data_IF_308753438604
#
_entry.id   IF_308753438604
#
_cell.length_a   1.000
_cell.length_b   1.000
_cell.length_c   1.000
_cell.angle_alpha   90.00
_cell.angle_beta   90.00
_cell.angle_gamma   90.00
#
_symmetry.space_group_name_H-M   'P 1'
#
loop_
_entity.id
_entity.type
_entity.pdbx_description
1 polymer ?
#
# COMPACT_ATOMS: atom_id res chain seq x y z
N UNK A 1 -30.35 69.82 -6.01
CA UNK A 1 -29.43 70.19 -7.57
C UNK A 1 -28.31 70.57 -7.27
N UNK A 2 -27.60 71.41 -6.08
CA UNK A 2 -26.32 71.82 -6.19
C UNK A 2 -25.01 70.68 -5.85
N UNK A 3 -25.31 69.20 -5.45
CA UNK A 3 -24.12 68.11 -5.60
C UNK A 3 -23.83 67.69 -7.22
N UNK A 4 -24.90 67.69 -7.74
CA UNK A 4 -24.45 67.29 -9.12
C UNK A 4 -23.89 68.28 -9.82
N UNK A 5 -24.08 69.69 -10.18
CA UNK A 5 -23.06 70.87 -10.68
C UNK A 5 -21.84 71.04 -9.64
N UNK A 6 -21.91 70.75 -8.79
CA UNK A 6 -20.39 70.70 -7.68
C UNK A 6 -19.57 69.49 -8.62
N UNK A 7 -19.64 68.53 -8.10
CA UNK A 7 -19.81 66.95 -9.13
C UNK A 7 -18.73 67.01 -10.26
N UNK A 8 -19.74 67.76 -11.05
CA UNK A 8 -19.41 67.74 -12.42
C UNK A 8 -18.12 69.22 -12.76
N UNK A 9 -18.24 70.06 -11.73
CA UNK A 9 -16.91 70.93 -11.90
C UNK A 9 -15.84 70.51 -11.16
N UNK A 10 -15.91 69.17 -10.29
CA UNK A 10 -14.77 68.79 -9.25
C UNK A 10 -14.06 67.73 -10.77
N UNK A 11 -15.13 67.31 -11.16
CA UNK A 11 -14.50 66.14 -12.40
C UNK A 11 -13.66 66.53 -13.32
N UNK A 12 -14.41 68.16 -13.87
CA UNK A 12 -14.26 68.89 -14.97
C UNK A 12 -12.35 69.09 -14.74
N UNK A 13 -12.45 69.83 -13.74
CA UNK A 13 -11.16 70.13 -13.19
C UNK A 13 -10.17 69.01 -13.01
N UNK A 14 -10.61 67.88 -12.80
CA UNK A 14 -9.86 66.80 -12.60
C UNK A 14 -9.39 66.47 -13.67
N UNK A 15 -9.88 66.14 -14.72
CA UNK A 15 -9.87 65.96 -15.84
C UNK A 15 -8.61 67.10 -16.24
N UNK A 16 -8.81 68.44 -16.84
CA UNK A 16 -7.90 69.47 -17.13
C UNK A 16 -6.39 69.31 -16.36
N UNK A 17 -6.46 68.89 -14.90
CA UNK A 17 -5.18 68.72 -14.33
C UNK A 17 -4.70 67.65 -14.61
N UNK A 18 -5.31 66.89 -15.67
CA UNK A 18 -4.60 65.34 -15.86
C UNK A 18 -4.63 64.32 -14.75
N UNK A 19 -4.85 64.84 -13.55
CA UNK A 19 -5.01 63.70 -12.01
C UNK A 19 -6.21 62.75 -12.14
N UNK A 20 -7.63 62.85 -12.89
CA UNK A 20 -8.09 61.70 -13.18
C UNK A 20 -7.65 60.63 -13.72
N UNK A 21 -6.72 61.08 -15.10
CA UNK A 21 -6.10 59.94 -15.39
C UNK A 21 -5.08 59.15 -15.34
N UNK A 22 -3.99 59.81 -13.95
CA UNK A 22 -3.19 59.54 -13.22
C UNK A 22 -4.22 58.46 -12.13
N UNK A 23 -5.37 58.57 -11.72
CA UNK A 23 -5.54 57.71 -10.81
C UNK A 23 -6.74 56.42 -11.73
N UNK A 24 -6.89 57.10 -13.13
CA UNK A 24 -6.88 55.74 -14.08
C UNK A 24 -5.87 55.00 -14.26
N UNK A 25 -5.16 55.37 -14.54
CA UNK A 25 -4.01 54.45 -14.64
C UNK A 25 -3.39 53.82 -13.72
N UNK A 26 -3.12 54.36 -12.27
CA UNK A 26 -2.97 53.85 -11.20
C UNK A 26 -4.07 52.60 -10.71
N UNK A 27 -5.17 52.89 -10.94
CA UNK A 27 -6.28 51.82 -10.97
C UNK A 27 -6.50 50.86 -12.01
N UNK A 28 -6.20 50.86 -13.27
CA UNK A 28 -5.40 49.93 -14.14
C UNK A 28 -4.82 49.12 -13.81
N UNK A 29 -3.20 49.36 -13.11
CA UNK A 29 -1.57 48.94 -13.13
C UNK A 29 -2.30 48.18 -11.69
N UNK A 30 -3.17 48.33 -10.80
CA UNK A 30 -3.18 47.61 -9.52
C UNK A 30 -4.18 46.49 -9.97
N UNK A 31 -5.10 46.86 -11.01
CA UNK A 31 -6.21 45.54 -11.04
C UNK A 31 -5.03 44.33 -12.23
N UNK A 32 -4.05 44.96 -12.97
CA UNK A 32 -3.49 43.95 -14.16
C UNK A 32 -2.34 43.06 -12.90
N UNK A 33 -2.22 44.05 -11.95
CA UNK A 33 -0.82 43.54 -10.86
C UNK A 33 -1.46 42.45 -10.30
N UNK A 34 -3.34 42.54 -9.55
CA UNK A 34 -3.60 41.67 -8.78
C UNK A 34 -4.23 40.67 -9.82
N UNK A 35 -4.68 40.43 -11.08
CA UNK A 35 -5.05 39.36 -12.54
C UNK A 35 -3.47 38.38 -12.50
N UNK A 36 -2.22 39.09 -12.78
CA UNK A 36 -1.05 38.60 -12.83
C UNK A 36 -0.58 37.34 -11.24
N UNK A 37 -0.91 38.62 -10.15
CA UNK A 37 -0.28 37.94 -9.11
C UNK A 37 -1.77 36.32 -8.65
N UNK A 38 -2.76 36.50 -9.14
CA UNK A 38 -3.54 34.93 -9.13
C UNK A 38 -3.45 34.58 -9.92
N UNK A 39 -2.98 34.69 -11.75
CA UNK A 39 -2.46 33.48 -12.06
C UNK A 39 -1.12 33.00 -11.76
N UNK A 40 -0.09 33.81 -11.60
CA UNK A 40 0.54 33.18 -10.83
C UNK A 40 0.54 32.23 -9.97
N UNK A 41 -0.17 32.43 -8.40
CA UNK A 41 -0.75 31.64 -7.70
C UNK A 41 -1.21 29.99 -8.02
N UNK A 42 -2.11 30.19 -9.55
CA UNK A 42 -3.01 29.33 -9.97
C UNK A 42 -2.02 28.25 -10.57
N UNK A 43 -0.79 28.89 -11.25
CA UNK A 43 0.18 28.39 -11.73
C UNK A 43 1.06 27.24 -10.32
N UNK A 44 1.39 28.04 -9.68
CA UNK A 44 2.12 27.55 -9.05
C UNK A 44 1.45 26.28 -8.05
N UNK A 45 0.33 26.44 -7.36
CA UNK A 45 -1.00 25.37 -7.49
C UNK A 45 -0.93 24.09 -8.44
N UNK A 46 -0.81 24.36 -9.46
CA UNK A 46 -0.95 23.35 -10.81
C UNK A 46 0.51 22.50 -10.82
N UNK A 47 1.48 23.47 -10.69
CA UNK A 47 3.03 22.85 -11.00
C UNK A 47 2.87 21.98 -9.47
N UNK A 48 2.51 22.18 -8.15
CA UNK A 48 2.19 21.28 -7.07
C UNK A 48 1.51 20.33 -7.45
N UNK A 49 0.41 20.00 -8.01
CA UNK A 49 -0.44 19.14 -8.06
C UNK A 49 0.30 18.55 -8.81
N UNK A 50 0.94 18.70 -10.19
CA UNK A 50 2.02 17.65 -10.96
C UNK A 50 2.84 17.23 -10.14
N UNK A 51 3.71 17.77 -9.22
CA UNK A 51 4.48 16.98 -8.43
C UNK A 51 3.78 16.08 -7.81
N UNK A 52 3.09 16.29 -7.23
CA UNK A 52 2.61 15.27 -5.87
C UNK A 52 1.90 14.03 -6.55
N UNK A 53 1.57 14.57 -8.13
CA UNK A 53 0.44 13.35 -9.16
C UNK A 53 1.46 12.34 -9.38
N UNK A 54 2.60 13.26 -9.57
CA UNK A 54 4.55 12.47 -9.92
C UNK A 54 4.88 11.12 -8.84
N UNK A 55 4.72 11.92 -7.56
CA UNK A 55 4.86 11.53 -6.62
C UNK A 55 4.63 10.06 -6.07
N UNK A 56 2.89 10.14 -6.23
CA UNK A 56 2.05 9.15 -6.15
C UNK A 56 2.54 8.09 -7.06
N UNK A 57 2.67 8.18 -8.30
CA UNK A 57 2.65 7.66 -9.65
C UNK A 57 3.96 6.73 -9.37
N UNK A 58 4.98 7.20 -8.86
CA UNK A 58 6.36 6.67 -8.38
C UNK A 58 6.17 5.78 -6.81
N UNK A 59 5.64 6.22 -6.09
CA UNK A 59 4.80 5.89 -5.26
C UNK A 59 4.64 3.98 -5.38
N UNK A 60 3.35 4.75 -6.09
CA UNK A 60 2.44 3.18 -6.96
C UNK A 60 3.71 1.91 -7.70
N UNK A 61 4.89 2.42 -8.73
CA UNK A 61 5.37 1.82 -9.36
C UNK A 61 5.96 1.17 -8.20
N UNK A 62 7.08 1.77 -6.73
CA UNK A 62 7.60 1.18 -6.02
C UNK A 62 7.20 0.12 -5.30
N UNK A 63 6.00 0.30 -5.09
CA UNK A 63 5.01 -0.50 -4.54
C UNK A 63 4.48 -1.83 -5.25
N UNK A 64 4.46 -1.63 -6.57
CA UNK A 64 3.80 -3.04 -7.69
C UNK A 64 5.54 -3.83 -7.97
N UNK A 65 6.12 -2.85 -8.35
CA UNK A 65 7.57 -3.51 -7.85
C UNK A 65 8.32 -3.98 -6.59
N UNK A 66 7.98 -3.72 -5.15
CA UNK A 66 8.21 -4.59 -3.88
C UNK A 66 7.26 -5.81 -4.24
N UNK A 67 6.07 -6.10 -4.45
CA UNK A 67 4.89 -6.43 -4.73
C UNK A 67 5.32 -7.98 -5.74
N UNK A 68 6.03 -7.55 -6.63
CA UNK A 68 6.78 -8.30 -7.50
C UNK A 68 8.25 -9.07 -7.49
N UNK A 69 8.67 -8.21 -6.74
CA UNK A 69 9.81 -9.30 -6.23
C UNK A 69 9.08 -9.80 -4.85
N UNK A 70 8.73 -9.42 -4.19
CA UNK A 70 7.77 -10.86 -2.87
C UNK A 70 7.03 -11.91 -4.06
N UNK A 71 6.54 -11.83 -5.07
CA UNK A 71 5.64 -12.76 -5.83
C UNK A 71 7.27 -13.44 -6.72
N UNK A 72 7.99 -13.13 -7.17
CA UNK A 72 9.18 -14.10 -7.67
C UNK A 72 10.31 -14.35 -6.59
N UNK A 73 10.09 -13.58 -5.84
CA UNK A 73 10.68 -14.57 -4.61
C UNK A 73 10.31 -15.34 -3.97
N UNK A 74 9.56 -15.91 -4.47
CA UNK A 74 8.58 -17.39 -3.20
C UNK A 74 8.58 -18.08 -5.11
N UNK A 75 8.53 -18.43 -6.00
CA UNK A 75 8.22 -19.61 -6.54
C UNK A 75 7.93 -20.68 -5.57
N UNK A 76 7.08 -20.96 -4.79
CA UNK A 76 6.62 -21.80 -4.04
C UNK A 76 6.58 -23.17 -4.55
N UNK A 77 6.93 -23.22 -6.01
CA UNK A 77 7.45 -24.91 -6.85
C UNK A 77 8.13 -26.11 -6.29
N UNK A 78 9.38 -25.07 -5.92
CA UNK A 78 10.26 -26.15 -5.42
C UNK A 78 10.66 -26.84 -4.18
N UNK A 79 10.06 -26.61 -2.83
CA UNK A 79 9.68 -26.96 -1.81
C UNK A 79 10.02 -28.21 -1.87
N UNK A 80 11.14 -29.24 -0.53
CA UNK A 80 10.65 -30.57 -0.36
C UNK A 80 9.92 -30.63 0.70
N UNK A 81 9.01 -31.39 -0.09
CA UNK A 81 7.68 -31.66 0.72
C UNK A 81 8.21 -32.85 1.97
N UNK A 82 8.26 -32.33 2.94
CA UNK A 82 8.30 -32.95 4.28
C UNK A 82 7.31 -34.38 4.43
N UNK A 83 6.42 -34.44 4.43
CA UNK A 83 5.16 -35.50 4.65
C UNK A 83 3.96 -35.25 4.54
N UNK A 84 3.57 -36.15 4.03
CA UNK A 84 2.14 -36.48 4.00
C UNK A 84 1.07 -36.52 4.64
N UNK A 85 -0.02 -35.80 5.15
CA UNK A 85 -0.84 -35.38 6.13
C UNK A 85 -2.39 -35.47 5.66
N UNK A 86 -3.40 -35.78 6.32
CA UNK A 86 -5.08 -35.94 6.07
C UNK A 86 -5.38 -34.73 7.23
N UNK A 87 -6.49 -33.75 6.60
CA UNK A 87 -7.20 -32.97 7.09
C UNK A 87 -8.35 -33.15 8.35
N UNK A 88 -8.53 -33.09 9.72
CA UNK A 88 -9.26 -33.66 10.20
C UNK A 88 -10.16 -32.90 10.16
N UNK A 89 -10.47 -31.74 10.41
CA UNK A 89 -11.15 -30.94 10.39
C UNK A 89 -11.30 -29.41 9.81
N UNK A 90 -12.17 -29.08 8.79
CA UNK A 90 -12.27 -27.90 8.27
C UNK A 90 -12.29 -26.40 9.41
N UNK A 91 -11.53 -25.73 9.04
CA UNK A 91 -11.39 -24.25 9.96
C UNK A 91 -12.07 -23.79 9.11
N UNK A 92 -13.26 -23.33 9.11
CA UNK A 92 -13.70 -22.31 8.54
C UNK A 92 -13.64 -20.65 8.77
N UNK A 93 -13.48 -20.39 10.04
CA UNK A 93 -12.57 -19.35 10.57
C UNK A 93 -11.85 -19.53 11.58
N UNK A 94 -10.45 -19.62 11.79
CA UNK A 94 -9.25 -19.67 12.51
C UNK A 94 -9.29 -18.45 13.34
N UNK A 95 -9.99 -18.37 14.70
CA UNK A 95 -10.09 -17.71 15.82
C UNK A 95 -8.38 -17.07 15.54
N UNK A 96 -7.85 -16.19 14.97
CA UNK A 96 -6.38 -15.46 14.95
C UNK A 96 -5.75 -15.46 13.99
N UNK A 97 -6.25 -16.02 12.62
CA UNK A 97 -5.50 -15.99 11.26
C UNK A 97 -6.27 -15.83 10.41
N UNK A 98 -6.83 -14.52 9.77
CA UNK A 98 -7.59 -14.28 8.76
C UNK A 98 -6.68 -13.42 7.61
N UNK A 99 -5.28 -14.04 7.19
CA UNK A 99 -4.34 -13.47 6.88
C UNK A 99 -3.80 -13.98 4.85
N UNK A 100 -4.22 -13.38 4.38
CA UNK A 100 -3.78 -13.83 3.02
C UNK A 100 -2.63 -14.93 2.25
N UNK A 101 -2.23 -15.44 3.90
CA UNK A 101 -1.42 -16.77 3.70
C UNK A 101 -1.92 -17.80 4.38
N UNK A 102 -3.29 -17.97 4.58
CA UNK A 102 -4.32 -18.99 5.15
C UNK A 102 -4.37 -19.91 4.17
N UNK A 103 -4.63 -21.05 4.11
CA UNK A 103 -5.32 -22.10 3.28
C UNK A 103 -6.88 -22.18 3.64
N UNK A 104 -7.23 -21.54 2.20
CA UNK A 104 -8.61 -21.09 2.83
C UNK A 104 -9.66 -22.22 1.87
N UNK A 105 -9.18 -22.98 0.57
CA UNK A 105 -10.24 -23.71 -0.21
C UNK A 105 -9.66 -25.58 1.09
N UNK A 106 -10.10 -25.88 2.04
CA UNK A 106 -10.05 -27.09 2.58
C UNK A 106 -11.28 -28.04 3.12
N UNK A 107 -11.33 -29.00 2.49
CA UNK A 107 -12.05 -30.21 3.49
C UNK A 107 -11.43 -30.78 4.32
N UNK A 108 -12.79 -31.25 5.47
CA UNK A 108 -12.19 -32.69 5.97
C UNK A 108 -11.71 -33.89 5.22
N UNK A 109 -11.06 -34.39 5.35
CA UNK A 109 -10.47 -35.47 4.56
C UNK A 109 -9.86 -35.36 3.62
N UNK A 110 -9.36 -34.05 3.14
CA UNK A 110 -8.23 -33.69 1.97
C UNK A 110 -7.01 -34.38 2.46
N UNK A 111 -6.08 -35.29 1.98
CA UNK A 111 -4.90 -35.03 1.73
C UNK A 111 -3.91 -33.60 1.54
N UNK A 112 -3.00 -33.46 2.51
CA UNK A 112 -1.96 -32.25 2.05
C UNK A 112 -0.95 -32.70 2.25
N UNK A 113 0.05 -31.91 1.28
CA UNK A 113 1.40 -32.16 1.70
C UNK A 113 2.07 -30.93 2.28
N UNK A 114 2.59 -31.20 3.59
CA UNK A 114 3.64 -30.55 4.70
C UNK A 114 4.30 -29.98 4.19
N UNK A 115 4.73 -28.32 3.77
CA UNK A 115 5.89 -28.45 3.50
C UNK A 115 7.21 -27.83 4.19
N UNK A 116 6.54 -27.48 5.95
CA UNK A 116 7.34 -26.64 6.73
C UNK A 116 6.40 -26.67 8.03
N UNK A 117 7.17 -27.08 8.51
CA UNK A 117 6.66 -27.26 10.44
C UNK A 117 6.80 -26.17 11.47
N UNK A 118 6.40 -26.30 12.55
CA UNK A 118 5.94 -25.94 13.62
C UNK A 118 5.99 -24.08 13.53
N UNK A 119 5.51 -23.59 12.72
CA UNK A 119 5.90 -22.42 11.83
C UNK A 119 4.59 -21.07 12.66
N UNK A 120 4.84 -19.89 12.87
CA UNK A 120 3.99 -18.86 13.61
C UNK A 120 4.36 -18.84 14.81
N UNK A 121 3.56 -17.84 15.48
CA UNK A 121 3.55 -17.91 16.80
C UNK A 121 3.43 -19.38 17.72
N UNK A 122 4.18 -19.48 18.69
CA UNK A 122 4.55 -20.81 19.47
C UNK A 122 4.05 -22.19 18.68
N UNK A 123 4.61 -21.82 17.50
CA UNK A 123 4.65 -22.81 16.76
C UNK A 123 3.70 -23.83 16.19
N UNK A 124 2.21 -23.40 16.34
CA UNK A 124 1.07 -23.92 16.19
C UNK A 124 0.72 -23.95 15.02
N UNK A 125 1.32 -24.04 13.63
CA UNK A 125 0.62 -23.71 12.55
C UNK A 125 1.77 -24.51 11.44
N UNK A 126 1.47 -25.30 10.47
CA UNK A 126 2.19 -25.85 9.55
C UNK A 126 2.04 -25.18 8.07
N UNK A 127 2.81 -25.04 7.55
CA UNK A 127 3.10 -24.65 6.20
C UNK A 127 2.51 -25.78 5.07
N UNK A 128 1.23 -25.84 4.08
CA UNK A 128 0.43 -26.85 3.79
C UNK A 128 0.18 -27.07 2.16
N UNK A 129 0.41 -27.44 1.41
CA UNK A 129 -0.05 -27.44 -0.33
C UNK A 129 -1.19 -28.18 -0.23
N UNK A 130 -1.97 -27.88 -0.71
CA UNK A 130 -3.30 -29.12 -1.89
C UNK A 130 -3.64 -28.48 -3.12
N UNK A 131 -4.22 -28.99 -3.82
CA UNK A 131 -4.70 -28.76 -4.95
C UNK A 131 -4.75 -27.19 -5.81
N UNK A 132 -5.22 -26.39 -4.35
CA UNK A 132 -5.62 -25.35 -4.66
C UNK A 132 -4.59 -24.19 -4.68
N UNK A 133 -3.50 -24.52 -3.82
CA UNK A 133 -2.21 -23.62 -3.56
C UNK A 133 -1.55 -23.96 -1.78
N UNK A 134 -0.76 -23.25 -1.71
CA UNK A 134 0.01 -23.19 -0.56
C UNK A 134 -0.23 -22.37 0.38
N UNK A 135 -0.39 -22.72 1.54
CA UNK A 135 -1.26 -21.53 3.20
C UNK A 135 -1.12 -22.34 4.10
N UNK A 136 -0.51 -21.47 5.52
CA UNK A 136 -0.63 -21.97 6.68
C UNK A 136 -2.21 -22.62 6.95
N UNK A 137 -1.61 -24.05 7.60
CA UNK A 137 -2.97 -24.67 7.99
C UNK A 137 -2.55 -24.55 9.52
N UNK A 138 -3.45 -24.84 10.87
CA UNK A 138 -3.53 -25.12 12.10
C UNK A 138 -2.84 -26.66 12.11
N UNK A 139 -1.64 -26.61 12.82
CA UNK A 139 -1.44 -28.19 13.44
C UNK A 139 -1.92 -29.59 14.48
N UNK A 140 -3.08 -28.26 14.65
CA UNK A 140 -4.26 -29.11 15.63
C UNK A 140 -5.12 -30.22 14.88
N UNK A 141 -5.37 -29.22 13.58
CA UNK A 141 -6.38 -29.88 12.87
C UNK A 141 -5.86 -31.09 11.67
N UNK A 142 -4.54 -31.50 11.81
CA UNK A 142 -4.00 -32.09 10.86
C UNK A 142 -3.34 -33.59 11.34
N UNK A 143 -3.28 -34.75 10.91
CA UNK A 143 -2.95 -35.54 11.02
C UNK A 143 -2.25 -36.26 10.24
N UNK A 144 -0.35 -36.67 9.95
CA UNK A 144 0.12 -37.34 9.27
C UNK A 144 0.12 -38.74 8.94
N UNK A 145 -0.22 -39.03 7.58
CA UNK A 145 -0.67 -39.97 7.59
C UNK A 145 0.50 -41.45 8.11
N UNK A 146 1.73 -40.65 8.10
CA UNK A 146 2.36 -41.85 8.18
C UNK A 146 2.95 -41.62 10.26
N UNK A 147 2.71 -42.32 11.30
CA UNK A 147 2.84 -41.42 12.15
C UNK A 147 4.23 -41.44 12.62
N UNK A 148 5.44 -42.17 11.93
CA UNK A 148 6.71 -42.35 12.14
C UNK A 148 7.63 -41.16 11.35
N UNK A 149 6.98 -40.18 10.67
CA UNK A 149 7.24 -39.46 9.73
C UNK A 149 7.32 -37.96 10.50
N UNK A 150 6.77 -37.74 11.67
CA UNK A 150 6.56 -36.70 12.75
C UNK A 150 7.81 -37.02 13.61
N UNK A 151 8.23 -37.96 14.38
CA UNK A 151 9.07 -38.19 15.31
C UNK A 151 10.54 -37.74 14.55
N UNK A 152 10.76 -37.81 12.70
CA UNK A 152 12.14 -37.92 12.33
C UNK A 152 12.89 -36.23 12.06
N UNK A 153 11.64 -35.18 12.25
CA UNK A 153 11.81 -33.96 11.45
C UNK A 153 12.14 -33.05 12.89
N UNK A 154 11.33 -33.36 14.38
CA UNK A 154 11.94 -33.11 15.48
C UNK A 154 13.03 -33.35 15.98
N UNK A 155 13.73 -34.18 15.39
CA UNK A 155 15.20 -34.61 16.12
C UNK A 155 16.45 -33.82 15.36
N UNK A 156 16.10 -33.13 13.74
CA UNK A 156 16.99 -32.41 12.71
C UNK A 156 17.98 -31.50 13.30
N UNK A 157 17.55 -30.67 14.38
CA UNK A 157 18.25 -29.31 14.75
C UNK A 157 18.98 -29.28 16.23
N UNK A 158 19.24 -30.64 16.33
CA UNK A 158 20.27 -31.24 17.39
C UNK A 158 21.95 -31.36 17.24
N UNK A 159 22.26 -30.75 16.34
CA UNK A 159 23.73 -31.18 16.21
C UNK A 159 24.44 -30.23 15.10
N UNK A 160 24.76 -29.25 15.57
CA UNK A 160 26.05 -28.60 15.74
C UNK A 160 26.79 -27.33 16.60
N UNK A 161 27.74 -28.63 17.30
CA UNK A 161 28.55 -28.64 18.66
C UNK A 161 29.77 -29.19 17.88
N UNK A 162 31.18 -28.79 17.81
CA UNK A 162 32.40 -28.88 17.99
C UNK A 162 33.06 -28.47 16.74
N UNK A 163 34.19 -28.27 16.26
CA UNK A 163 35.27 -27.91 16.08
C UNK A 163 35.25 -26.80 14.83
N UNK A 164 35.92 -25.37 14.86
CA UNK A 164 37.23 -25.49 14.34
C UNK A 164 37.79 -24.14 14.94
N UNK A 165 39.23 -24.43 14.98
CA UNK A 165 40.70 -23.21 15.40
C UNK A 165 39.78 -22.41 17.17
#
# INVERSE_FOLDING_TARGET
MFVATRLRRAVRAAHDSGNLYVGLGAAGLVASGGLAYREWREDQRLEAMREIRAQIRDLKKDQDEKLRAKREGARFSDRKVLFTATINRRVHAAIGFDGPLALTQVTAGQPVAVLEVDIGPEGGYHECRNEFGEGLYPKAYITPDDATAYDATAAGDGASSKHVC
#
